data_IF_187444458916
#
_entry.id   IF_187444458916
#
_cell.length_a   1.000
_cell.length_b   1.000
_cell.length_c   1.000
_cell.angle_alpha   90.00
_cell.angle_beta   90.00
_cell.angle_gamma   90.00
#
_symmetry.space_group_name_H-M   'P 1'
#
loop_
_entity.id
_entity.type
_entity.pdbx_description
1 polymer ?
#
# COMPACT_ATOMS: atom_id res chain seq x y z
N UNK A 1 -17.63 -2.96 5.72
CA UNK A 1 -17.17 -4.21 4.82
C UNK A 1 -17.64 -5.04 5.43
N UNK A 2 -18.21 -6.22 4.61
CA UNK A 2 -19.34 -7.05 5.15
C UNK A 2 -18.50 -8.33 6.20
N UNK A 3 -16.91 -7.74 6.91
CA UNK A 3 -16.88 -8.27 7.91
C UNK A 3 -16.90 -8.12 9.16
N UNK A 4 -17.47 -6.66 9.05
CA UNK A 4 -17.00 -5.50 10.79
C UNK A 4 -18.90 -5.53 10.44
N UNK A 5 -19.81 -5.90 9.97
CA UNK A 5 -20.96 -5.92 10.90
C UNK A 5 -22.03 -7.23 11.13
N UNK A 6 -22.43 -7.93 12.07
CA UNK A 6 -22.86 -9.13 12.13
C UNK A 6 -24.29 -9.45 11.45
N UNK A 7 -24.97 -8.17 11.34
CA UNK A 7 -26.21 -8.77 10.12
C UNK A 7 -25.59 -8.72 8.97
N UNK A 8 -24.77 -7.68 8.67
CA UNK A 8 -24.29 -8.36 6.78
C UNK A 8 -23.80 -9.76 6.40
N UNK A 9 -23.33 -9.94 7.71
CA UNK A 9 -22.25 -11.35 7.94
C UNK A 9 -23.28 -12.10 7.48
N UNK A 10 -24.62 -12.53 8.59
CA UNK A 10 -25.72 -12.95 7.93
C UNK A 10 -26.60 -13.06 7.09
N UNK A 11 -26.51 -12.25 6.33
CA UNK A 11 -27.22 -11.84 5.10
C UNK A 11 -25.89 -12.13 3.96
N UNK A 12 -24.97 -12.38 4.27
CA UNK A 12 -23.90 -12.76 3.23
C UNK A 12 -24.21 -14.58 3.23
N UNK A 13 -23.68 -15.18 4.41
CA UNK A 13 -24.04 -16.48 4.45
C UNK A 13 -25.38 -17.21 4.15
N UNK A 14 -26.50 -16.47 4.27
CA UNK A 14 -27.96 -16.94 3.52
C UNK A 14 -27.90 -16.44 1.88
N UNK A 15 -26.40 -16.05 1.17
CA UNK A 15 -26.65 -15.96 0.02
C UNK A 15 -27.76 -14.88 -1.17
N UNK A 16 -28.35 -14.02 0.04
CA UNK A 16 -29.57 -13.30 -0.44
C UNK A 16 -28.67 -12.16 -1.44
N UNK A 17 -28.81 -12.44 -2.71
CA UNK A 17 -28.42 -11.86 -3.71
C UNK A 17 -29.28 -10.75 -4.40
N UNK A 18 -29.95 -11.04 -3.58
CA UNK A 18 -31.75 -9.78 -4.55
C UNK A 18 -32.15 -9.20 -3.75
N UNK A 19 -32.90 -7.74 -4.10
CA UNK A 19 -33.59 -6.79 -3.21
C UNK A 19 -34.62 -7.32 -3.04
N UNK A 20 -34.16 -8.19 -1.57
CA UNK A 20 -35.68 -8.38 -0.83
C UNK A 20 -35.76 -8.42 0.33
N UNK A 21 -37.20 -8.50 1.79
CA UNK A 21 -37.17 -8.31 2.58
C UNK A 21 -36.41 -9.87 3.48
N UNK A 22 -35.46 -9.74 4.05
CA UNK A 22 -35.22 -10.71 5.09
C UNK A 22 -36.07 -11.12 6.39
N UNK A 23 -35.78 -11.99 6.39
CA UNK A 23 -36.66 -12.74 7.31
C UNK A 23 -36.18 -12.23 8.66
N UNK A 24 -36.69 -12.33 9.85
CA UNK A 24 -36.10 -11.62 11.04
C UNK A 24 -34.82 -11.98 11.48
N UNK A 25 -33.99 -11.52 11.80
CA UNK A 25 -32.14 -11.87 11.98
C UNK A 25 -32.61 -11.28 13.44
N UNK A 26 -32.05 -12.68 14.42
CA UNK A 26 -31.64 -12.52 15.67
C UNK A 26 -30.47 -11.89 15.68
N UNK A 27 -30.28 -10.98 16.89
CA UNK A 27 -29.16 -9.94 17.02
C UNK A 27 -29.29 -10.35 18.49
N UNK A 28 -27.96 -9.94 19.24
CA UNK A 28 -28.06 -9.44 20.74
C UNK A 28 -28.78 -8.62 21.58
N UNK A 29 -29.83 -7.57 20.91
CA UNK A 29 -30.25 -6.79 21.55
C UNK A 29 -31.94 -7.07 21.10
N UNK A 30 -32.08 -7.86 20.15
CA UNK A 30 -33.87 -8.27 19.74
C UNK A 30 -33.69 -9.05 18.25
N UNK A 31 -34.81 -8.27 17.48
CA UNK A 31 -35.13 -8.99 16.40
C UNK A 31 -34.78 -7.82 15.49
N UNK A 32 -34.86 -8.02 14.35
CA UNK A 32 -33.96 -6.54 13.44
C UNK A 32 -34.93 -7.42 11.88
N UNK A 33 -35.61 -6.74 11.04
CA UNK A 33 -35.87 -6.80 9.67
C UNK A 33 -35.38 -5.88 8.58
N UNK A 34 -34.37 -6.53 8.27
CA UNK A 34 -33.51 -5.86 7.21
C UNK A 34 -34.07 -5.96 5.45
N UNK A 35 -33.99 -4.79 4.80
CA UNK A 35 -34.67 -4.60 3.22
C UNK A 35 -33.04 -4.62 2.47
N UNK A 36 -32.52 -5.24 1.54
CA UNK A 36 -31.73 -5.48 1.21
C UNK A 36 -31.74 -4.17 -0.36
N UNK A 37 -31.46 -3.08 -0.61
CA UNK A 37 -31.34 -2.17 -1.41
C UNK A 37 -30.62 -2.65 -2.69
N UNK A 38 -29.45 -2.72 -2.61
CA UNK A 38 -28.13 -3.28 -3.30
C UNK A 38 -27.44 -4.19 -2.74
N UNK A 39 -26.64 -5.06 -4.05
CA UNK A 39 -25.76 -6.12 -3.31
C UNK A 39 -24.72 -5.64 -4.71
N UNK A 40 -23.69 -5.48 -3.52
CA UNK A 40 -21.68 -5.16 -4.82
C UNK A 40 -21.19 -6.73 -4.14
N UNK A 41 -21.00 -7.21 -5.09
CA UNK A 41 -20.14 -8.79 -5.01
C UNK A 41 -19.09 -8.18 -4.82
N UNK A 42 -17.85 -8.92 -3.74
CA UNK A 42 -16.64 -8.76 -3.79
C UNK A 42 -15.62 -9.00 -4.83
N UNK A 43 -15.92 -8.29 -6.10
CA UNK A 43 -15.32 -7.98 -7.46
C UNK A 43 -14.21 -8.12 -6.95
N UNK A 44 -13.24 -8.52 -7.51
CA UNK A 44 -11.66 -8.12 -7.57
C UNK A 44 -11.23 -6.91 -8.49
N UNK A 45 -10.70 -6.23 -7.92
CA UNK A 45 -10.29 -4.43 -8.35
C UNK A 45 -10.14 -4.85 -10.07
N UNK A 46 -10.87 -4.32 -10.87
CA UNK A 46 -9.75 -4.23 -12.00
C UNK A 46 -8.72 -4.06 -12.65
N UNK A 47 -7.84 -4.26 -13.43
CA UNK A 47 -6.39 -3.91 -13.38
C UNK A 47 -6.40 -1.98 -13.34
N UNK A 48 -7.52 -1.39 -14.31
CA UNK A 48 -7.56 -0.24 -14.95
C UNK A 48 -8.04 0.65 -13.03
N UNK A 49 -8.45 -0.08 -12.18
CA UNK A 49 -9.22 0.91 -11.00
C UNK A 49 -7.69 0.84 -9.87
N UNK A 50 -6.23 0.16 -10.16
CA UNK A 50 -5.47 -0.34 -9.55
C UNK A 50 -4.07 0.45 -10.09
N UNK A 51 -4.54 1.51 -11.82
CA UNK A 51 -3.53 1.97 -12.07
C UNK A 51 -3.06 2.81 -11.04
N UNK A 52 -3.54 3.77 -10.50
CA UNK A 52 -3.29 4.78 -9.66
C UNK A 52 -2.20 5.02 -8.11
N UNK A 53 -2.71 3.23 -7.85
CA UNK A 53 -1.92 2.47 -6.58
C UNK A 53 -0.73 1.79 -6.88
N UNK A 54 -0.44 1.40 -7.91
CA UNK A 54 0.29 0.65 -8.55
C UNK A 54 1.21 1.47 -9.24
N UNK A 55 0.96 2.37 -10.09
CA UNK A 55 2.14 3.57 -11.01
C UNK A 55 2.88 3.99 -9.63
N UNK A 56 2.65 4.65 -8.66
CA UNK A 56 3.78 5.39 -7.76
C UNK A 56 4.67 4.12 -7.33
N UNK A 57 4.04 2.84 -7.02
CA UNK A 57 5.03 1.73 -6.71
C UNK A 57 6.41 1.64 -7.64
N UNK A 58 5.44 1.51 -8.86
CA UNK A 58 6.43 0.59 -9.98
C UNK A 58 7.65 2.26 -10.26
N UNK A 59 6.72 3.18 -10.20
CA UNK A 59 7.84 4.50 -10.65
C UNK A 59 9.02 4.28 -10.16
N UNK A 60 8.63 4.32 -8.33
CA UNK A 60 9.67 4.37 -7.17
C UNK A 60 10.79 3.74 -7.41
N UNK A 61 10.35 2.44 -7.89
CA UNK A 61 11.33 0.98 -7.99
C UNK A 61 12.23 1.43 -9.45
N UNK A 62 11.52 1.76 -10.39
CA UNK A 62 12.55 2.21 -11.86
C UNK A 62 13.06 3.27 -11.16
N UNK A 63 13.14 4.37 -10.71
CA UNK A 63 13.91 5.45 -10.40
C UNK A 63 14.86 5.08 -9.20
N UNK A 64 14.80 4.30 -8.54
CA UNK A 64 16.21 3.56 -7.64
C UNK A 64 16.68 2.51 -8.83
N UNK A 65 16.35 1.95 -9.25
CA UNK A 65 17.12 1.48 -10.36
C UNK A 65 18.08 2.16 -11.81
N UNK A 66 17.27 2.96 -12.14
CA UNK A 66 18.05 4.02 -12.83
C UNK A 66 18.93 5.28 -12.22
N UNK A 67 18.98 5.54 -10.70
CA UNK A 67 19.66 6.00 -9.86
C UNK A 67 20.72 5.09 -10.08
N UNK A 68 20.69 3.63 -9.39
CA UNK A 68 22.41 3.03 -9.31
C UNK A 68 22.94 2.87 -10.15
N UNK A 69 21.94 2.64 -11.50
CA UNK A 69 22.63 2.79 -12.70
C UNK A 69 23.30 3.79 -13.26
N UNK A 70 22.67 4.62 -13.00
CA UNK A 70 23.52 6.26 -13.22
C UNK A 70 24.78 6.35 -12.39
N UNK A 71 24.83 5.87 -11.17
CA UNK A 71 26.17 6.35 -10.37
C UNK A 71 26.87 5.14 -10.89
N UNK A 72 26.91 4.35 -10.77
CA UNK A 72 27.64 3.04 -11.45
C UNK A 72 28.31 3.22 -12.87
N UNK A 73 27.96 4.13 -13.52
CA UNK A 73 28.02 4.97 -14.71
C UNK A 73 29.12 5.81 -14.46
N UNK A 74 28.83 6.60 -13.65
CA UNK A 74 29.78 8.09 -13.31
C UNK A 74 30.99 8.05 -12.91
N UNK A 75 30.91 6.69 -11.70
CA UNK A 75 32.36 6.18 -10.90
C UNK A 75 33.23 5.81 -12.23
N UNK A 76 32.87 5.20 -13.15
CA UNK A 76 33.43 4.26 -14.15
C UNK A 76 33.71 5.36 -14.87
N UNK A 77 32.97 6.76 -15.68
CA UNK A 77 33.71 7.65 -16.24
C UNK A 77 34.70 8.66 -15.07
N UNK A 78 34.80 8.55 -14.32
CA UNK A 78 35.13 9.78 -13.60
C UNK A 78 35.80 9.19 -12.36
N UNK A 79 37.31 8.35 -12.37
CA UNK A 79 37.96 7.83 -11.60
C UNK A 79 38.27 8.96 -10.08
N UNK A 80 37.56 9.37 -9.44
CA UNK A 80 37.80 10.19 -8.37
C UNK A 80 38.74 9.50 -7.48
N UNK A 81 39.96 10.35 -7.50
CA UNK A 81 40.89 10.01 -6.14
C UNK A 81 40.73 10.26 -5.10
N UNK A 82 39.70 9.81 -4.28
CA UNK A 82 39.80 10.04 -2.92
C UNK A 82 41.11 9.79 -1.84
N UNK A 83 41.62 11.46 -1.34
CA UNK A 83 42.84 11.13 -0.82
C UNK A 83 42.67 11.53 0.75
N UNK A 84 42.09 10.09 1.00
CA UNK A 84 41.83 9.71 2.50
C UNK A 84 42.67 10.48 3.91
N UNK A 85 44.09 10.38 3.08
CA UNK A 85 44.92 11.34 4.27
C UNK A 85 44.59 12.68 4.86
N UNK A 86 44.14 13.19 3.79
CA UNK A 86 44.13 15.15 3.79
C UNK A 86 42.56 15.05 4.67
N UNK A 87 41.62 14.32 4.44
CA UNK A 87 40.07 14.07 4.92
C UNK A 87 40.05 13.72 6.25
N UNK A 88 41.21 12.88 6.81
CA UNK A 88 41.37 12.25 8.48
C UNK A 88 42.36 13.58 9.11
N UNK A 89 42.88 14.13 8.39
CA UNK A 89 43.99 15.40 9.21
C UNK A 89 42.44 16.50 9.20
N UNK A 90 42.13 16.78 8.19
CA UNK A 90 40.76 17.75 8.75
C UNK A 90 39.70 17.52 9.80
N UNK A 91 39.35 16.19 9.74
CA UNK A 91 38.51 15.52 10.46
C UNK A 91 38.96 15.53 12.11
N UNK A 92 40.26 15.06 12.16
CA UNK A 92 40.87 15.17 13.32
C UNK A 92 41.23 16.73 14.02
N UNK A 93 41.54 18.03 13.03
CA UNK A 93 41.78 18.83 13.54
C UNK A 93 40.28 19.28 13.07
N UNK A 94 39.30 18.73 13.33
CA UNK A 94 37.97 19.39 13.60
C UNK A 94 37.47 19.61 14.47
N UNK A 95 37.71 17.96 15.42
CA UNK A 95 37.56 17.00 16.47
C UNK A 95 38.38 18.29 17.79
N UNK A 96 39.34 18.31 17.79
CA UNK A 96 40.28 19.29 18.45
C UNK A 96 40.08 20.51 19.03
N UNK A 97 38.66 20.81 18.12
CA UNK A 97 38.85 22.49 18.47
C UNK A 97 36.81 22.38 18.85
N UNK A 98 36.24 21.58 19.74
CA UNK A 98 35.61 21.25 20.45
C UNK A 98 36.13 20.86 21.93
#
# INVERSE_FOLDING_TARGET
SAKSNPIAKVLFEQNITQKQIVQPIKIETGWSIVKIHDYQPSRQKTFEEAIPDFASKMQDQVQKELLANWLIRIDKTHPVKINQKNIDLIMKAGKDSQ
#
